data_IF_165956968998
#
_entry.id   IF_165956968998
#
_cell.length_a   1.000
_cell.length_b   1.000
_cell.length_c   1.000
_cell.angle_alpha   90.00
_cell.angle_beta   90.00
_cell.angle_gamma   90.00
#
_symmetry.space_group_name_H-M   'P 1'
#
loop_
_entity.id
_entity.type
_entity.pdbx_description
1 polymer ?
#
# COMPACT_ATOMS: atom_id res chain seq x y z
N UNK A 1 -24.62 18.86 12.12
CA UNK A 1 -23.52 18.61 11.04
C UNK A 1 -21.90 18.25 11.54
N UNK A 2 -21.25 19.53 12.40
CA UNK A 2 -19.99 19.72 13.30
C UNK A 2 -19.42 18.46 14.14
N UNK A 3 -20.17 18.39 14.36
CA UNK A 3 -19.57 17.35 15.42
C UNK A 3 -19.70 15.85 14.98
N UNK A 4 -20.50 15.34 13.78
CA UNK A 4 -20.07 14.01 12.98
C UNK A 4 -18.73 14.28 12.17
N UNK A 5 -18.50 15.46 11.34
CA UNK A 5 -17.32 15.67 10.93
C UNK A 5 -16.49 15.94 11.26
N UNK A 6 -16.23 16.04 13.01
CA UNK A 6 -14.89 16.02 14.11
C UNK A 6 -15.05 14.71 14.45
N UNK A 7 -15.68 13.52 14.24
CA UNK A 7 -15.63 12.02 14.74
C UNK A 7 -14.60 11.55 13.65
N UNK A 8 -15.35 11.89 12.19
CA UNK A 8 -14.53 10.94 11.17
C UNK A 8 -13.28 11.91 11.21
N UNK A 9 -12.78 13.05 11.15
CA UNK A 9 -11.46 13.63 11.06
C UNK A 9 -10.78 12.59 12.49
N UNK A 10 -11.09 12.50 13.11
CA UNK A 10 -10.53 11.68 14.30
C UNK A 10 -10.36 10.45 14.21
N UNK A 11 -11.18 9.58 13.16
CA UNK A 11 -11.07 8.20 12.92
C UNK A 11 -10.09 8.12 11.87
N UNK A 12 -9.98 8.77 10.91
CA UNK A 12 -9.30 9.03 9.78
C UNK A 12 -7.57 9.20 10.62
N UNK A 13 -7.37 10.09 11.32
CA UNK A 13 -6.20 10.52 11.98
C UNK A 13 -6.07 9.60 12.83
N UNK A 14 -6.74 8.56 13.56
CA UNK A 14 -6.39 7.74 14.54
C UNK A 14 -5.58 6.16 13.57
N UNK A 15 -6.84 6.10 12.00
CA UNK A 15 -6.33 4.77 11.15
C UNK A 15 -4.96 5.45 10.87
N UNK A 16 -4.74 6.77 10.34
CA UNK A 16 -3.07 6.97 10.07
C UNK A 16 -2.20 6.68 10.63
N UNK A 17 -2.23 7.06 12.07
CA UNK A 17 -1.41 6.62 12.93
C UNK A 17 -1.34 5.48 13.69
N UNK A 18 -2.20 4.94 13.03
CA UNK A 18 -1.95 3.06 13.33
C UNK A 18 -1.21 2.69 11.89
N UNK A 19 -1.54 2.80 10.81
CA UNK A 19 -0.79 2.33 9.97
C UNK A 19 0.50 3.08 9.77
N UNK A 20 0.88 4.11 10.43
CA UNK A 20 2.35 4.49 10.62
C UNK A 20 2.95 4.18 11.42
N UNK A 21 1.87 3.42 12.91
CA UNK A 21 3.19 3.12 14.10
C UNK A 21 2.93 1.38 13.55
N UNK A 22 1.88 0.81 12.93
CA UNK A 22 2.68 -0.47 12.42
C UNK A 22 3.92 -0.88 11.61
N UNK A 23 4.02 0.37 10.46
CA UNK A 23 5.02 0.41 9.32
C UNK A 23 6.45 0.74 10.27
N UNK A 24 6.34 2.14 11.06
CA UNK A 24 7.40 1.43 12.03
C UNK A 24 8.14 0.68 12.91
N UNK A 25 6.68 0.45 13.38
CA UNK A 25 7.31 -1.15 13.69
C UNK A 25 7.50 -2.45 13.48
N UNK A 26 7.03 -2.38 11.96
CA UNK A 26 7.85 -3.54 11.39
C UNK A 26 8.84 -2.91 10.51
N UNK A 27 9.68 -1.78 10.53
CA UNK A 27 11.21 -1.23 10.10
C UNK A 27 12.26 -1.64 11.29
N UNK A 28 11.63 -1.29 12.39
CA UNK A 28 12.25 -1.74 13.75
C UNK A 28 12.44 -2.89 13.93
N UNK A 29 11.57 -4.03 13.57
CA UNK A 29 11.53 -5.00 13.86
C UNK A 29 12.47 -5.87 12.15
N UNK A 30 12.62 -4.87 11.62
CA UNK A 30 13.37 -5.51 10.49
C UNK A 30 15.08 -5.02 10.52
N UNK A 31 15.08 -3.76 11.23
CA UNK A 31 16.55 -3.11 11.69
C UNK A 31 17.24 -3.73 13.14
N UNK A 32 16.32 -4.30 13.80
CA UNK A 32 17.09 -4.96 14.63
C UNK A 32 16.71 -6.33 15.16
N UNK A 33 15.66 -7.44 14.64
CA UNK A 33 15.75 -9.00 14.12
C UNK A 33 16.26 -9.09 13.35
N UNK A 34 17.15 -8.57 12.10
CA UNK A 34 18.09 -8.85 10.78
C UNK A 34 17.15 -9.67 10.25
N UNK A 35 15.70 -10.13 10.34
CA UNK A 35 15.33 -11.11 10.22
C UNK A 35 13.68 -10.21 9.07
N UNK A 36 13.53 -9.96 7.72
CA UNK A 36 12.69 -9.67 6.82
C UNK A 36 11.28 -10.51 7.25
N UNK A 37 10.35 -9.82 7.66
CA UNK A 37 9.12 -10.70 7.82
C UNK A 37 8.47 -11.76 6.64
N UNK A 38 9.09 -13.10 6.14
CA UNK A 38 8.94 -13.95 5.94
C UNK A 38 7.54 -13.68 4.71
N UNK A 39 7.25 -13.42 3.85
CA UNK A 39 5.89 -13.44 3.20
C UNK A 39 4.74 -14.53 2.92
N UNK A 40 4.08 -14.78 3.94
CA UNK A 40 3.35 -16.04 4.35
C UNK A 40 3.10 -16.94 3.08
N UNK A 41 2.32 -15.52 1.98
CA UNK A 41 1.99 -15.72 0.66
C UNK A 41 3.42 -16.86 0.05
N UNK A 42 4.38 -16.21 0.13
CA UNK A 42 5.44 -17.14 -0.72
C UNK A 42 5.79 -18.09 0.12
N UNK A 43 5.81 -18.05 1.41
CA UNK A 43 6.14 -19.30 2.24
C UNK A 43 5.09 -20.48 1.81
N UNK A 44 3.70 -20.38 1.54
CA UNK A 44 2.63 -21.55 1.54
C UNK A 44 2.83 -21.69 0.00
N UNK A 45 3.10 -20.55 -1.46
CA UNK A 45 2.59 -20.85 -2.82
C UNK A 45 4.15 -20.85 -3.62
N UNK A 46 5.18 -20.52 -3.06
CA UNK A 46 6.33 -20.24 -3.42
C UNK A 46 6.17 -19.48 -4.24
N UNK A 47 5.08 -18.41 -4.45
CA UNK A 47 4.73 -17.48 -5.91
C UNK A 47 5.04 -16.67 -5.20
N UNK A 48 6.12 -15.46 -5.81
CA UNK A 48 6.46 -13.96 -5.49
C UNK A 48 5.01 -13.09 -5.78
N UNK A 49 4.46 -13.10 -4.48
CA UNK A 49 3.02 -11.92 -4.32
C UNK A 49 3.53 -10.41 -5.13
N UNK A 50 2.78 -9.83 -5.98
CA UNK A 50 2.44 -8.52 -6.54
C UNK A 50 3.12 -7.44 -5.41
N UNK A 51 2.45 -7.71 -4.85
CA UNK A 51 2.95 -6.39 -3.46
C UNK A 51 3.75 -7.03 -2.52
N UNK A 52 4.47 -7.85 -2.21
CA UNK A 52 6.03 -7.88 -2.14
C UNK A 52 7.36 -7.21 -2.72
N UNK A 53 7.31 -6.70 -3.38
CA UNK A 53 7.82 -5.56 -3.91
C UNK A 53 7.72 -3.82 -3.44
N UNK A 54 6.01 -3.79 -3.35
CA UNK A 54 6.06 -2.94 -2.59
C UNK A 54 5.97 -2.52 -1.50
N UNK A 55 5.82 -3.39 -0.24
CA UNK A 55 6.32 -3.45 1.03
C UNK A 55 8.04 -3.58 1.02
N UNK A 56 9.11 -4.40 -0.12
CA UNK A 56 10.24 -4.37 -0.03
C UNK A 56 10.76 -2.39 -0.31
N UNK A 57 9.93 -1.94 -0.82
CA UNK A 57 10.04 -0.28 -1.81
C UNK A 57 9.67 0.32 -1.02
N UNK A 58 9.00 0.20 0.10
CA UNK A 58 8.09 1.03 1.20
C UNK A 58 9.21 1.24 2.29
N UNK A 59 9.45 -0.51 2.77
CA UNK A 59 10.75 -0.49 3.91
C UNK A 59 11.64 0.01 3.34
N UNK A 60 12.41 0.11 2.03
CA UNK A 60 13.39 0.80 1.66
C UNK A 60 13.33 2.10 1.99
N UNK A 61 12.10 2.74 1.22
CA UNK A 61 11.63 4.11 1.74
C UNK A 61 11.83 4.54 3.09
N UNK A 62 11.56 4.14 3.81
CA UNK A 62 11.19 4.38 5.38
C UNK A 62 12.60 4.56 6.31
N UNK A 63 13.58 3.31 5.57
CA UNK A 63 15.09 3.11 6.29
C UNK A 63 16.14 4.33 5.33
N UNK A 64 15.49 5.04 4.86
CA UNK A 64 16.16 5.85 3.82
C UNK A 64 16.70 5.86 2.57
N UNK A 65 16.74 4.09 2.67
CA UNK A 65 17.48 3.54 1.07
C UNK A 65 16.67 3.98 0.15
N UNK A 66 16.33 5.49 -0.98
CA UNK A 66 15.84 5.76 -1.93
C UNK A 66 16.31 4.65 -3.33
N UNK A 67 17.40 4.44 -2.89
CA UNK A 67 18.35 3.42 -4.31
C UNK A 67 17.90 2.01 -4.17
N UNK A 68 17.28 1.12 -2.99
CA UNK A 68 16.72 0.03 -2.91
C UNK A 68 15.46 0.03 -3.07
N UNK A 69 14.75 1.11 -2.58
CA UNK A 69 13.43 1.19 -3.16
C UNK A 69 12.69 1.22 -4.42
N UNK A 70 13.38 1.81 -5.59
CA UNK A 70 13.34 2.06 -6.79
C UNK A 70 14.06 1.02 -7.50
N UNK A 71 15.20 -0.32 -6.73
CA UNK A 71 15.43 -1.41 -7.52
C UNK A 71 14.59 -2.30 -7.29
N UNK A 72 13.81 -2.15 -5.69
CA UNK A 72 13.27 -3.24 -5.36
C UNK A 72 11.31 -3.66 -6.03
N UNK A 73 10.94 -2.62 -7.02
CA UNK A 73 10.24 -2.60 -8.15
C UNK A 73 9.82 -1.35 -8.73
N UNK A 74 9.93 -1.29 -10.27
CA UNK A 74 9.96 0.32 -11.22
C UNK A 74 8.54 0.33 -10.63
N UNK A 75 7.55 -0.76 -10.94
CA UNK A 75 5.95 -0.64 -11.06
C UNK A 75 5.68 -0.13 -9.84
N UNK A 76 6.23 -0.22 -8.75
CA UNK A 76 5.86 -0.26 -7.23
C UNK A 76 5.31 1.20 -6.70
N UNK A 77 6.16 2.60 -7.80
CA UNK A 77 5.72 3.75 -7.30
C UNK A 77 4.88 4.41 -7.89
N UNK A 78 4.46 3.82 -9.13
CA UNK A 78 3.27 4.66 -9.99
C UNK A 78 2.19 4.01 -9.60
N UNK A 79 2.27 3.00 -8.77
CA UNK A 79 1.08 2.15 -8.03
C UNK A 79 0.88 2.72 -7.32
N UNK A 80 1.47 3.08 -6.20
CA UNK A 80 1.64 3.75 -4.86
C UNK A 80 1.59 5.22 -4.94
N UNK A 81 1.57 5.90 -6.08
CA UNK A 81 1.40 7.62 -6.53
C UNK A 81 -0.19 7.44 -6.46
N UNK A 82 -0.69 6.69 -7.63
CA UNK A 82 -2.29 6.54 -7.60
C UNK A 82 -3.07 6.03 -6.64
N UNK A 83 -2.42 5.05 -5.81
CA UNK A 83 -3.34 4.99 -4.59
C UNK A 83 -3.37 5.26 -3.50
N UNK A 84 -2.44 6.15 -3.29
CA UNK A 84 -2.20 7.17 -1.99
C UNK A 84 -2.89 8.57 -2.98
N UNK A 85 -2.96 8.85 -3.98
CA UNK A 85 -4.05 9.92 -4.38
C UNK A 85 -5.75 9.60 -3.91
N UNK A 86 -5.88 8.92 -4.87
CA UNK A 86 -7.31 8.09 -4.72
C UNK A 86 -7.45 8.30 -3.50
N UNK A 87 -6.70 7.43 -2.22
CA UNK A 87 -7.17 7.21 -0.81
C UNK A 87 -7.36 8.63 -0.51
N UNK A 88 -6.36 9.87 -0.67
CA UNK A 88 -6.59 10.82 -0.26
C UNK A 88 -7.89 11.25 -0.63
N UNK A 89 -8.22 11.59 -1.64
CA UNK A 89 -9.77 11.97 -2.63
C UNK A 89 -11.17 11.64 -1.54
N UNK A 90 -10.88 10.18 -1.85
CA UNK A 90 -11.76 9.34 -1.06
C UNK A 90 -11.79 9.56 0.49
N UNK A 91 -10.96 9.94 0.89
CA UNK A 91 -10.67 10.39 2.74
C UNK A 91 -11.23 11.76 2.93
N UNK A 92 -11.27 12.61 1.78
CA UNK A 92 -11.70 14.54 1.49
C UNK A 92 -13.49 14.13 1.30
N UNK A 93 -13.66 12.94 0.82
CA UNK A 93 -15.07 12.55 0.07
C UNK A 93 -15.44 12.15 2.09
N UNK A 94 -14.81 11.57 1.82
CA UNK A 94 -15.79 10.90 3.31
C UNK A 94 -16.00 12.00 4.72
N UNK A 95 -14.48 12.82 4.67
CA UNK A 95 -14.70 13.93 5.94
C UNK A 95 -15.97 14.76 5.47
N UNK A 96 -16.15 15.39 3.69
CA UNK A 96 -16.85 16.62 3.73
C UNK A 96 -18.47 15.57 3.41
N UNK A 97 -18.79 14.70 2.72
CA UNK A 97 -19.86 14.42 2.20
C UNK A 97 -20.10 12.96 3.53
N UNK A 98 -19.33 11.72 4.17
CA UNK A 98 -19.63 10.86 4.58
C UNK A 98 -20.14 9.73 4.08
N UNK A 99 -19.82 9.78 3.12
CA UNK A 99 -20.17 8.90 2.25
C UNK A 99 -19.18 8.17 1.20
N UNK A 100 -18.53 6.69 1.35
CA UNK A 100 -17.79 5.98 1.26
C UNK A 100 -17.83 5.75 -0.06
N UNK A 101 -19.10 6.30 -0.88
CA UNK A 101 -19.30 5.66 -1.71
C UNK A 101 -18.09 6.04 -3.53
N UNK A 102 -17.41 4.61 -4.10
CA UNK A 102 -17.06 4.93 -4.68
C UNK A 102 -17.61 4.95 -5.97
N UNK A 103 -17.26 5.97 -6.74
CA UNK A 103 -17.68 6.33 -8.44
C UNK A 103 -17.72 5.09 -9.34
N UNK A 104 -18.24 4.66 -10.43
CA UNK A 104 -18.01 4.15 -11.43
C UNK A 104 -17.14 3.85 -11.88
N UNK A 105 -16.14 5.05 -12.12
CA UNK A 105 -15.28 5.27 -13.11
C UNK A 105 -13.97 5.02 -11.98
N UNK A 106 -14.23 5.31 -10.54
CA UNK A 106 -12.75 4.44 -9.47
C UNK A 106 -13.15 2.93 -9.28
N UNK A 107 -13.76 2.52 -9.55
CA UNK A 107 -14.12 0.80 -9.43
C UNK A 107 -13.56 0.73 -10.61
N UNK A 108 -13.97 0.53 -11.41
CA UNK A 108 -13.33 0.51 -12.82
C UNK A 108 -11.64 1.05 -12.67
N UNK A 109 -11.30 1.71 -12.24
CA UNK A 109 -9.47 1.94 -12.45
C UNK A 109 -8.77 1.60 -10.94
N UNK A 110 -9.81 0.90 -9.93
CA UNK A 110 -9.08 -0.15 -9.16
C UNK A 110 -9.08 -1.18 -9.37
N UNK A 111 -10.15 -1.88 -10.25
CA UNK A 111 -10.10 -3.33 -11.12
C UNK A 111 -9.27 -3.51 -12.03
N UNK A 112 -8.86 -2.09 -12.82
CA UNK A 112 -8.13 -2.36 -13.56
C UNK A 112 -6.18 -2.27 -13.15
N UNK A 113 -6.14 -1.56 -11.70
CA UNK A 113 -5.22 -1.90 -11.30
C UNK A 113 -4.65 -3.10 -10.75
N UNK A 114 -5.80 -3.68 -9.99
CA UNK A 114 -5.78 -5.44 -9.51
C UNK A 114 -5.52 -6.41 -10.58
N UNK A 115 -6.15 -6.18 -12.08
CA UNK A 115 -5.94 -7.21 -12.91
C UNK A 115 -4.46 -6.85 -13.75
N UNK A 116 -3.70 -5.62 -13.77
CA UNK A 116 -3.13 -4.92 -13.64
C UNK A 116 -1.64 -5.73 -12.88
N UNK A 117 -1.82 -5.81 -11.52
CA UNK A 117 -1.22 -6.06 -11.18
C UNK A 117 -1.28 -7.76 -10.75
N UNK A 118 -2.07 -8.69 -11.14
CA UNK A 118 -2.05 -9.52 -11.51
C UNK A 118 -1.74 -10.53 -12.93
N UNK A 119 -1.54 -9.90 -13.54
CA UNK A 119 -0.57 -9.87 -14.82
C UNK A 119 0.89 -9.76 -14.66
N UNK A 120 1.19 -8.41 -13.73
CA UNK A 120 2.38 -8.30 -14.13
C UNK A 120 2.86 -9.25 -12.46
N UNK A 121 2.26 -9.93 -11.42
CA UNK A 121 2.71 -11.16 -11.03
C UNK A 121 2.63 -12.32 -11.86
N UNK A 122 1.74 -12.41 -12.88
CA UNK A 122 2.24 -13.64 -13.62
C UNK A 122 3.38 -13.76 -13.89
N UNK A 123 3.55 -12.23 -15.23
CA UNK A 123 5.24 -12.09 -16.26
C UNK A 123 6.38 -12.64 -14.83
N UNK A 124 6.35 -11.91 -13.89
CA UNK A 124 7.51 -11.63 -12.91
C UNK A 124 7.66 -13.23 -12.51
N UNK A 125 6.42 -14.22 -11.94
CA UNK A 125 6.66 -15.29 -11.57
C UNK A 125 6.83 -16.21 -13.01
N UNK A 126 6.78 -16.08 -13.63
CA UNK A 126 7.33 -17.04 -14.87
C UNK A 126 8.01 -16.50 -15.55
N UNK A 127 9.19 -15.36 -15.37
CA UNK A 127 9.78 -14.78 -16.02
C UNK A 127 11.61 -15.11 -15.32
N UNK A 128 10.85 -15.28 -13.91
CA UNK A 128 11.91 -15.06 -12.32
C UNK A 128 12.78 -13.43 -12.64
N UNK A 129 11.88 -12.27 -12.65
CA UNK A 129 12.35 -11.30 -12.93
C UNK A 129 12.05 -11.07 -11.71
#
# INVERSE_FOLDING_TARGET
MERQQKYRIKQVFLLSLLILGLGLLLLLSIRFLHRGIPCPFFALTKLRCPFCGMTRAVLALLSGNLHEALRCNLMAFPYLTILLALGLIQARRFIITGSCFFLSWEKKLYASCIIFSLVWMAVRNIFHL
#
